data_IF_813989377960
#
_entry.id   IF_813989377960
#
_cell.length_a   1.000
_cell.length_b   1.000
_cell.length_c   1.000
_cell.angle_alpha   90.00
_cell.angle_beta   90.00
_cell.angle_gamma   90.00
#
_symmetry.space_group_name_H-M   'P 1'
#
loop_
_entity.id
_entity.type
_entity.pdbx_description
1 polymer ?
#
# COMPACT_ATOMS: atom_id res chain seq x y z
N UNK A 1 5.47 15.15 -8.58
CA UNK A 1 5.27 13.39 -8.36
C UNK A 1 4.31 13.07 -9.24
N UNK A 2 4.29 12.36 -10.05
CA UNK A 2 3.38 12.06 -10.70
C UNK A 2 3.47 10.73 -10.18
N UNK A 3 2.15 9.88 -9.86
CA UNK A 3 2.01 8.07 -9.57
C UNK A 3 1.42 7.41 -10.83
N UNK A 4 1.39 8.09 -11.74
CA UNK A 4 0.79 7.56 -13.16
C UNK A 4 1.71 7.11 -13.74
N UNK A 5 1.25 6.23 -15.01
CA UNK A 5 2.58 5.82 -16.03
C UNK A 5 3.47 4.59 -15.69
N UNK A 6 2.65 3.79 -14.63
CA UNK A 6 3.84 2.77 -14.15
C UNK A 6 4.81 3.29 -13.24
N UNK A 7 4.80 4.61 -12.65
CA UNK A 7 5.49 5.01 -11.87
C UNK A 7 5.44 4.86 -10.28
N UNK A 8 4.13 4.36 -10.06
CA UNK A 8 3.58 3.49 -8.96
C UNK A 8 3.09 2.25 -9.33
N UNK A 9 3.84 1.22 -8.51
CA UNK A 9 3.14 -0.06 -8.25
C UNK A 9 2.82 -0.44 -7.22
N UNK A 10 2.36 -1.43 -6.98
CA UNK A 10 1.55 -2.16 -6.05
C UNK A 10 1.46 -3.84 -6.08
N UNK A 11 2.50 -4.45 -4.69
CA UNK A 11 2.00 -5.90 -4.91
C UNK A 11 1.45 -5.97 -3.46
N UNK A 12 0.31 -6.97 -3.46
CA UNK A 12 -0.83 -6.96 -2.22
C UNK A 12 -0.02 -8.82 -2.37
N UNK A 13 -0.02 -8.64 -0.77
CA UNK A 13 -0.33 -10.37 -0.35
C UNK A 13 -1.32 -10.30 0.73
N UNK A 14 -1.82 -11.27 0.55
CA UNK A 14 -3.22 -11.39 1.22
C UNK A 14 -3.05 -13.01 1.96
N UNK A 15 -3.12 -12.97 3.27
CA UNK A 15 -3.43 -13.76 4.52
C UNK A 15 -4.73 -14.52 4.84
N UNK A 16 -4.96 -15.69 4.29
CA UNK A 16 -6.25 -16.48 4.51
C UNK A 16 -6.35 -17.43 5.78
N UNK A 17 -6.84 -17.58 6.77
CA UNK A 17 -6.78 -18.20 8.10
C UNK A 17 -8.20 -18.92 7.84
N UNK A 18 -8.54 -20.27 8.85
CA UNK A 18 -9.69 -20.62 8.89
C UNK A 18 -10.34 -20.29 9.67
N UNK A 19 -11.60 -20.01 9.98
CA UNK A 19 -12.55 -19.37 10.84
C UNK A 19 -14.00 -20.09 10.80
N UNK A 20 -14.25 -20.58 12.08
CA UNK A 20 -14.87 -22.09 11.80
C UNK A 20 -15.34 -23.24 10.66
N UNK A 21 -14.10 -23.28 10.45
CA UNK A 21 -14.35 -24.46 9.33
C UNK A 21 -14.27 -23.58 7.58
N UNK A 22 -14.36 -22.39 7.97
CA UNK A 22 -14.47 -21.64 6.65
C UNK A 22 -13.16 -20.77 6.60
N UNK A 23 -12.86 -20.40 5.02
CA UNK A 23 -11.39 -19.98 4.63
C UNK A 23 -11.77 -18.29 4.33
N UNK A 24 -11.44 -17.43 5.30
CA UNK A 24 -11.54 -16.04 5.33
C UNK A 24 -10.01 -15.50 5.33
N UNK A 25 -9.98 -14.41 4.94
CA UNK A 25 -9.11 -13.12 4.23
C UNK A 25 -8.86 -12.33 5.53
N UNK A 26 -7.99 -12.29 6.07
CA UNK A 26 -7.56 -11.73 7.96
C UNK A 26 -6.58 -10.68 7.61
N UNK A 27 -5.59 -10.84 6.79
CA UNK A 27 -4.27 -9.56 6.83
C UNK A 27 -4.30 -9.29 5.01
N UNK A 28 -3.81 -8.14 4.72
CA UNK A 28 -3.24 -7.99 3.29
C UNK A 28 -1.96 -6.89 3.94
N UNK A 29 -0.86 -7.38 3.09
CA UNK A 29 0.61 -6.42 3.14
C UNK A 29 0.29 -6.21 1.94
N UNK A 30 0.48 -4.83 1.50
CA UNK A 30 0.98 -4.03 0.31
C UNK A 30 2.59 -3.11 0.72
N UNK A 31 2.60 -3.93 -0.69
CA UNK A 31 4.15 -3.47 -0.78
C UNK A 31 3.94 -2.43 -1.92
N UNK A 32 4.19 -0.78 -1.92
CA UNK A 32 4.49 -0.18 -3.27
C UNK A 32 5.82 0.09 -3.54
N UNK A 33 5.94 0.49 -4.73
CA UNK A 33 6.99 0.71 -5.88
C UNK A 33 7.34 2.01 -6.26
N UNK A 34 7.82 3.24 -5.28
CA UNK A 34 7.76 4.06 -6.46
C UNK A 34 8.73 4.92 -7.02
N UNK A 35 8.82 4.73 -8.00
CA UNK A 35 9.80 5.70 -8.82
C UNK A 35 9.95 7.12 -8.78
N UNK A 36 10.82 7.60 -8.45
CA UNK A 36 11.13 8.83 -8.47
C UNK A 36 12.59 9.36 -9.45
N UNK A 37 12.24 10.61 -9.80
CA UNK A 37 13.54 11.20 -10.68
C UNK A 37 14.44 11.71 -9.52
N UNK A 38 15.43 11.98 -9.91
CA UNK A 38 16.80 11.68 -8.99
C UNK A 38 16.37 13.30 -8.33
N UNK A 39 16.00 14.29 -8.46
CA UNK A 39 15.75 15.67 -8.01
C UNK A 39 14.79 15.53 -6.62
N UNK A 40 13.12 14.86 -7.11
CA UNK A 40 12.97 14.50 -6.82
C UNK A 40 13.34 14.55 -4.81
N UNK A 41 11.58 15.21 -3.98
CA UNK A 41 12.01 15.58 -2.67
C UNK A 41 11.06 14.04 -2.32
N UNK A 42 12.29 13.29 -1.75
CA UNK A 42 11.92 11.96 -1.33
C UNK A 42 11.02 12.06 0.00
N UNK A 43 11.22 13.28 0.81
CA UNK A 43 10.61 13.32 2.10
C UNK A 43 8.98 13.43 2.06
N UNK A 44 8.90 14.43 1.18
CA UNK A 44 7.62 14.43 0.28
C UNK A 44 6.49 12.99 0.49
N UNK A 45 7.66 12.89 -0.83
CA UNK A 45 6.95 11.08 -1.22
C UNK A 45 6.57 10.34 0.48
N UNK A 46 7.44 10.12 1.16
CA UNK A 46 7.65 9.60 2.30
C UNK A 46 6.55 10.15 3.23
N UNK A 47 6.29 10.97 3.43
CA UNK A 47 4.99 12.09 3.99
C UNK A 47 3.85 11.61 3.65
N UNK A 48 3.50 11.70 2.26
CA UNK A 48 2.01 11.05 1.46
C UNK A 48 2.05 10.11 1.67
N UNK A 49 2.71 9.04 1.77
CA UNK A 49 2.68 7.60 1.91
C UNK A 49 2.36 7.22 3.27
N UNK A 50 3.00 7.95 4.72
CA UNK A 50 2.56 7.61 5.76
C UNK A 50 1.18 8.46 5.95
N UNK A 51 0.32 8.92 5.14
CA UNK A 51 -0.67 9.54 5.29
C UNK A 51 -2.09 9.17 4.36
N UNK A 52 -1.48 8.36 3.43
CA UNK A 52 -2.48 7.81 2.74
C UNK A 52 -3.60 7.37 2.88
N UNK A 53 -3.45 6.16 3.61
CA UNK A 53 -4.36 5.19 4.00
C UNK A 53 -5.41 5.75 4.50
N UNK A 54 -5.60 6.89 5.54
CA UNK A 54 -7.07 7.42 5.70
C UNK A 54 -7.88 8.24 4.78
N UNK A 55 -7.39 7.89 3.35
CA UNK A 55 -7.55 8.27 2.09
C UNK A 55 -8.14 7.43 1.18
N UNK A 56 -7.80 6.00 1.17
CA UNK A 56 -7.73 5.03 0.60
C UNK A 56 -9.42 4.24 0.72
N UNK A 57 -9.26 3.99 -0.76
CA UNK A 57 -11.24 3.67 -0.66
C UNK A 57 -11.18 2.39 -0.22
N UNK A 58 -9.97 1.40 -0.53
CA UNK A 58 -9.57 0.00 -0.38
C UNK A 58 -9.75 -0.08 1.36
N UNK A 59 -9.05 0.52 1.96
CA UNK A 59 -8.73 0.44 3.10
C UNK A 59 -9.91 1.10 3.97
N UNK A 60 -10.44 2.49 3.55
CA UNK A 60 -11.26 2.83 4.19
C UNK A 60 -12.92 1.87 4.20
N UNK A 61 -13.14 0.95 3.09
CA UNK A 61 -14.17 -0.30 2.77
C UNK A 61 -13.93 -1.34 3.96
N UNK A 62 -12.60 -2.12 3.82
CA UNK A 62 -12.51 -3.16 4.57
C UNK A 62 -11.56 -3.19 6.00
N UNK A 63 -10.91 -2.12 6.31
CA UNK A 63 -10.25 -1.96 7.57
C UNK A 63 -10.43 -2.36 9.18
N UNK A 64 -11.93 -2.39 9.09
CA UNK A 64 -12.54 -2.68 10.32
C UNK A 64 -13.11 -4.27 10.51
N UNK A 65 -12.66 -5.25 9.31
CA UNK A 65 -12.73 -6.67 9.38
C UNK A 65 -11.66 -7.38 9.15
N UNK A 66 -10.72 -6.60 8.18
CA UNK A 66 -9.11 -6.95 7.48
C UNK A 66 -8.17 -6.37 8.15
N UNK A 67 -6.83 -6.68 8.72
CA UNK A 67 -5.50 -6.09 9.16
C UNK A 67 -5.17 -5.89 7.73
N UNK A 68 -4.88 -4.34 7.28
CA UNK A 68 -4.05 -3.70 6.23
C UNK A 68 -2.58 -2.96 6.46
N UNK A 69 -1.43 -3.74 6.06
CA UNK A 69 -0.43 -3.03 6.30
C UNK A 69 0.10 -2.69 5.58
N UNK A 70 1.24 -1.65 5.26
CA UNK A 70 1.55 -0.74 3.77
C UNK A 70 3.42 -0.75 4.03
N UNK A 71 4.10 -1.02 2.85
CA UNK A 71 5.79 -0.84 2.86
C UNK A 71 5.73 0.47 1.55
N UNK A 72 6.09 1.16 2.02
CA UNK A 72 7.34 1.61 0.36
C UNK A 72 8.99 1.56 -0.08
N UNK A 73 8.85 1.69 -0.99
CA UNK A 73 10.29 1.42 -1.77
C UNK A 73 9.97 2.53 -3.37
N UNK A 74 11.43 3.23 -2.29
CA UNK A 74 11.71 4.62 -3.26
C UNK A 74 12.72 3.98 -3.71
N UNK A 75 12.35 4.00 -5.42
CA UNK A 75 13.36 3.19 -6.34
C UNK A 75 13.49 4.77 -7.18
N UNK A 76 15.06 4.92 -8.11
CA UNK A 76 15.21 5.34 -9.02
C UNK A 76 14.75 5.50 -10.67
N UNK A 77 14.04 6.22 -10.75
CA UNK A 77 13.61 6.29 -12.23
C UNK A 77 14.73 5.94 -13.37
#
# INVERSE_FOLDING_TARGET
MKASEGRLTAEAAGEIESDDGVLVLKRIHVVYSLRLDPDADRAKAQRAFEHHMPFCPIYRSIREAIEITTALELVEA
#
